data_IF_611215720380
#
_entry.id   IF_611215720380
#
_cell.length_a   1.000
_cell.length_b   1.000
_cell.length_c   1.000
_cell.angle_alpha   90.00
_cell.angle_beta   90.00
_cell.angle_gamma   90.00
#
_symmetry.space_group_name_H-M   'P 1'
#
loop_
_entity.id
_entity.type
_entity.pdbx_description
1 polymer ?
#
# COMPACT_ATOMS: atom_id res chain seq x y z
N UNK A 1 -18.69 -18.58 49.64
CA UNK A 1 -18.56 -17.78 49.80
C UNK A 1 -17.54 -17.74 48.99
N UNK A 2 -16.76 -17.39 47.30
CA UNK A 2 -15.72 -17.30 46.49
C UNK A 2 -15.83 -15.57 46.20
N UNK A 3 -14.19 -15.38 46.90
CA UNK A 3 -13.92 -13.91 46.09
C UNK A 3 -13.83 -13.70 44.98
N UNK A 4 -14.55 -13.17 44.18
CA UNK A 4 -14.08 -12.59 42.55
C UNK A 4 -12.50 -12.16 42.84
N UNK A 5 -11.47 -12.12 42.62
CA UNK A 5 -10.15 -11.59 42.51
C UNK A 5 -10.19 -10.62 40.93
N UNK A 6 -11.07 -9.28 40.99
CA UNK A 6 -10.97 -8.21 39.79
C UNK A 6 -9.29 -8.82 39.54
N UNK A 7 -9.09 -9.18 38.19
CA UNK A 7 -7.76 -8.49 37.69
C UNK A 7 -7.64 -7.16 37.63
N UNK A 8 -7.88 -5.65 38.35
CA UNK A 8 -7.00 -4.78 37.73
C UNK A 8 -5.72 -5.05 37.00
N UNK A 9 -5.91 -4.32 35.66
CA UNK A 9 -5.22 -4.44 34.61
C UNK A 9 -4.25 -3.23 35.11
N UNK A 10 -2.99 -3.52 34.39
CA UNK A 10 -1.69 -2.72 35.09
C UNK A 10 -1.93 -0.92 34.92
N UNK A 11 -2.14 -0.46 36.54
CA UNK A 11 -1.72 0.74 37.04
C UNK A 11 -1.15 1.51 35.64
N UNK A 12 -1.29 2.37 34.81
CA UNK A 12 -0.88 3.77 34.74
C UNK A 12 -0.40 4.28 34.85
N UNK A 13 -0.31 4.59 35.80
CA UNK A 13 -0.48 5.58 37.42
C UNK A 13 1.11 6.07 37.56
N UNK A 14 2.46 5.03 36.84
CA UNK A 14 3.61 5.34 37.55
C UNK A 14 4.28 6.21 36.56
N UNK A 15 3.72 6.88 35.14
CA UNK A 15 4.21 7.90 34.38
C UNK A 15 3.87 8.98 34.94
N UNK A 16 5.19 9.77 35.18
CA UNK A 16 5.74 11.16 35.59
C UNK A 16 4.92 12.49 35.05
N UNK A 17 4.13 13.14 35.92
CA UNK A 17 3.09 14.33 35.14
C UNK A 17 4.39 15.27 34.18
N UNK A 18 3.85 15.04 32.92
CA UNK A 18 4.73 15.65 31.80
C UNK A 18 5.04 14.83 30.93
N UNK A 19 4.82 13.56 31.06
CA UNK A 19 4.86 12.72 29.97
C UNK A 19 4.29 12.37 29.12
N UNK A 20 4.72 12.71 27.66
CA UNK A 20 3.57 12.72 26.24
C UNK A 20 2.82 11.87 26.48
N UNK A 21 1.27 11.77 26.60
CA UNK A 21 0.97 10.70 26.52
C UNK A 21 0.63 9.82 25.11
N UNK A 22 0.53 8.73 25.09
CA UNK A 22 0.81 8.65 23.41
C UNK A 22 -0.41 8.61 22.78
N UNK A 23 -0.42 9.50 21.63
CA UNK A 23 -1.72 10.08 20.72
C UNK A 23 -2.03 8.95 20.20
N UNK A 24 -3.63 8.97 20.77
CA UNK A 24 -4.49 7.52 19.78
C UNK A 24 -4.62 8.51 18.54
N UNK A 25 -4.20 7.75 17.29
CA UNK A 25 -4.87 8.39 15.94
C UNK A 25 -6.16 9.00 16.13
N UNK A 26 -5.77 10.19 15.69
CA UNK A 26 -7.39 10.61 15.25
C UNK A 26 -7.86 9.91 14.33
N UNK A 27 -9.15 10.19 14.03
CA UNK A 27 -9.93 9.73 12.62
C UNK A 27 -9.46 10.28 11.42
N UNK A 28 -9.24 11.49 11.52
CA UNK A 28 -8.56 12.92 10.69
C UNK A 28 -7.26 12.06 9.90
N UNK A 29 -6.17 11.62 11.16
CA UNK A 29 -5.08 11.36 11.32
C UNK A 29 -4.72 9.80 10.02
N UNK A 30 -5.39 9.09 10.49
CA UNK A 30 -5.83 7.65 9.83
C UNK A 30 -6.54 7.94 8.59
N UNK A 31 -7.10 8.85 8.56
CA UNK A 31 -7.79 9.30 6.67
C UNK A 31 -6.86 10.17 6.16
N UNK A 32 -5.94 10.88 6.76
CA UNK A 32 -4.61 10.86 5.85
C UNK A 32 -3.50 10.26 5.56
N UNK A 33 -3.03 9.14 6.66
CA UNK A 33 -2.35 8.48 6.40
C UNK A 33 -2.91 7.18 5.32
N UNK A 34 -4.14 7.17 5.19
CA UNK A 34 -4.90 5.68 4.55
C UNK A 34 -4.54 6.67 3.06
N UNK A 35 -5.09 7.92 2.90
CA UNK A 35 -4.65 8.67 1.49
C UNK A 35 -3.21 8.49 0.87
N UNK A 36 -2.81 8.85 1.78
CA UNK A 36 -0.69 9.01 1.57
C UNK A 36 -0.45 6.93 1.05
N UNK A 37 -1.17 6.17 1.66
CA UNK A 37 -0.86 4.92 1.52
C UNK A 37 -1.40 4.33 -0.01
N UNK A 38 -2.44 4.80 -0.19
CA UNK A 38 -3.53 4.47 -1.31
C UNK A 38 -2.43 4.94 -2.69
N UNK A 39 -2.14 6.56 -2.53
CA UNK A 39 -1.55 7.08 -3.47
C UNK A 39 -0.24 6.37 -3.96
N UNK A 40 0.59 6.07 -3.18
CA UNK A 40 1.59 5.70 -2.63
C UNK A 40 1.84 4.00 -3.65
N UNK A 41 0.84 3.32 -3.10
CA UNK A 41 1.06 2.19 -3.64
C UNK A 41 0.16 2.10 -5.35
N UNK A 42 -0.64 2.62 -6.03
CA UNK A 42 -1.33 3.53 -7.14
C UNK A 42 -0.01 3.70 -7.92
N UNK A 43 0.75 4.81 -6.95
CA UNK A 43 1.71 5.27 -7.96
C UNK A 43 2.46 4.00 -8.46
N UNK A 44 3.25 2.96 -7.85
CA UNK A 44 3.59 1.73 -8.02
C UNK A 44 2.76 1.23 -8.93
N UNK A 45 1.88 0.71 -8.92
CA UNK A 45 1.16 -0.10 -9.62
C UNK A 45 1.49 0.58 -11.10
N UNK A 46 0.87 1.83 -11.76
CA UNK A 46 0.61 2.55 -12.44
C UNK A 46 2.21 2.44 -13.55
N UNK A 47 3.18 2.59 -12.56
CA UNK A 47 4.46 2.52 -13.86
C UNK A 47 4.75 1.01 -13.86
N UNK A 48 4.43 0.06 -12.93
CA UNK A 48 4.26 -1.43 -13.15
C UNK A 48 4.03 -1.83 -14.38
N UNK A 49 2.52 -0.96 -14.69
CA UNK A 49 1.43 -1.49 -15.67
C UNK A 49 2.44 -0.87 -16.85
N UNK A 50 2.66 0.46 -17.06
CA UNK A 50 2.74 1.24 -18.12
C UNK A 50 4.52 0.04 -18.62
N UNK A 51 5.52 0.15 -17.41
CA UNK A 51 6.67 -0.65 -18.17
C UNK A 51 6.57 -1.95 -18.53
N UNK A 52 5.66 -2.37 -18.11
CA UNK A 52 5.06 -4.32 -18.43
C UNK A 52 4.69 -4.17 -19.46
N UNK A 53 3.38 -3.28 -20.03
CA UNK A 53 2.82 -2.73 -21.58
C UNK A 53 4.19 -2.55 -21.84
N UNK A 54 4.87 -1.54 -22.31
CA UNK A 54 6.48 -0.88 -22.65
C UNK A 54 7.00 -2.45 -23.08
N UNK A 55 7.69 -2.99 -21.94
CA UNK A 55 8.40 -4.29 -22.28
C UNK A 55 7.44 -5.37 -23.16
N UNK A 56 6.42 -5.78 -22.54
CA UNK A 56 5.87 -6.96 -23.82
C UNK A 56 5.65 -6.54 -25.27
N UNK A 57 5.31 -4.99 -25.39
CA UNK A 57 4.96 -4.47 -26.61
C UNK A 57 6.29 -4.70 -27.44
N UNK A 58 7.57 -4.50 -26.78
CA UNK A 58 8.96 -4.58 -27.36
C UNK A 58 9.19 -5.41 -27.69
N UNK A 59 8.88 -6.47 -26.72
CA UNK A 59 8.95 -8.46 -27.03
C UNK A 59 8.25 -8.93 -27.54
N UNK A 60 7.04 -8.48 -28.00
CA UNK A 60 5.95 -8.57 -28.83
C UNK A 60 4.92 -9.93 -27.90
N UNK A 61 4.79 -9.91 -26.86
CA UNK A 61 4.62 -10.75 -25.79
C UNK A 61 2.81 -10.93 -26.11
N UNK A 62 2.18 -11.54 -25.63
CA UNK A 62 0.52 -11.70 -25.40
C UNK A 62 0.38 -11.22 -24.27
N UNK A 63 -1.05 -10.84 -24.62
CA UNK A 63 -1.90 -9.85 -23.15
C UNK A 63 -1.49 -10.66 -22.08
N UNK A 64 -1.87 -12.20 -22.24
CA UNK A 64 -1.46 -12.66 -20.71
C UNK A 64 0.09 -12.49 -19.79
N UNK A 65 0.77 -12.47 -21.05
CA UNK A 65 2.45 -12.49 -20.76
C UNK A 65 2.29 -11.13 -19.81
N UNK A 66 1.78 -10.19 -21.15
CA UNK A 66 2.13 -8.86 -20.21
C UNK A 66 1.30 -8.64 -19.03
N UNK A 67 0.06 -8.82 -18.51
CA UNK A 67 -0.85 -9.14 -17.45
C UNK A 67 0.40 -9.75 -16.58
N UNK A 68 0.92 -10.57 -16.44
CA UNK A 68 1.97 -11.23 -15.39
C UNK A 68 2.97 -10.25 -15.34
N UNK A 69 3.76 -9.84 -16.54
CA UNK A 69 5.04 -9.20 -16.41
C UNK A 69 4.08 -7.80 -15.19
N UNK A 70 3.26 -6.85 -15.85
CA UNK A 70 2.52 -6.00 -15.38
C UNK A 70 2.64 -5.88 -13.47
N UNK A 71 1.56 -7.25 -13.24
CA UNK A 71 1.87 -7.68 -11.50
C UNK A 71 2.97 -7.94 -10.91
N UNK A 72 3.96 -8.10 -11.36
CA UNK A 72 5.35 -8.28 -10.84
C UNK A 72 6.04 -6.71 -10.48
N UNK A 73 6.04 -5.76 -11.75
CA UNK A 73 6.85 -4.80 -11.76
C UNK A 73 5.90 -4.12 -10.75
N UNK A 74 4.25 -3.96 -10.49
CA UNK A 74 3.99 -3.15 -9.49
C UNK A 74 4.02 -3.54 -8.31
N UNK A 75 4.39 -4.77 -8.05
CA UNK A 75 4.62 -5.47 -6.80
C UNK A 75 6.34 -5.02 -6.46
N UNK A 76 7.17 -4.85 -7.36
CA UNK A 76 8.55 -4.52 -7.32
C UNK A 76 8.54 -3.23 -7.19
N UNK A 77 8.16 -1.89 -7.80
CA UNK A 77 8.08 -0.48 -7.77
C UNK A 77 7.57 -0.16 -6.47
N UNK A 78 6.42 -0.93 -6.37
CA UNK A 78 5.19 -0.76 -4.51
C UNK A 78 6.25 -0.91 -3.50
N UNK A 79 7.11 -2.00 -3.64
CA UNK A 79 7.81 -2.38 -2.52
C UNK A 79 9.16 -1.66 -2.20
N UNK A 80 10.22 -0.85 -3.71
CA UNK A 80 10.59 -0.33 -3.85
C UNK A 80 10.41 0.89 -3.50
N UNK A 81 9.50 1.77 -4.00
CA UNK A 81 9.11 3.05 -3.33
C UNK A 81 8.99 3.10 -1.69
N UNK A 82 8.23 1.78 -1.01
CA UNK A 82 8.09 1.88 0.62
C UNK A 82 9.71 1.55 1.21
N UNK A 83 10.22 0.95 0.27
CA UNK A 83 11.81 0.24 1.25
C UNK A 83 12.68 1.86 0.61
N UNK A 84 12.79 2.83 0.03
CA UNK A 84 13.37 3.91 0.04
C UNK A 84 13.27 4.51 0.84
N UNK A 85 11.94 5.46 1.37
CA UNK A 85 12.61 5.95 2.72
C UNK A 85 12.66 5.46 3.76
N UNK A 86 12.66 4.35 4.14
CA UNK A 86 12.75 2.92 5.46
C UNK A 86 14.50 2.87 5.16
N UNK A 87 15.06 2.80 4.13
CA UNK A 87 16.97 2.79 3.95
C UNK A 87 17.10 4.04 4.61
N UNK A 88 16.86 5.04 3.80
CA UNK A 88 17.50 6.35 4.10
C UNK A 88 17.19 6.52 5.39
N UNK A 89 16.25 6.13 6.07
CA UNK A 89 16.21 6.59 7.75
C UNK A 89 17.12 5.75 8.44
N UNK A 90 17.69 5.06 7.99
CA UNK A 90 19.47 4.05 8.72
C UNK A 90 18.32 2.53 8.66
N UNK A 91 17.38 1.78 8.65
CA UNK A 91 16.56 1.03 8.72
C UNK A 91 17.95 0.00 8.15
N UNK A 92 18.07 -1.25 8.90
CA UNK A 92 18.44 -2.77 8.08
C UNK A 92 17.60 -2.99 7.11
N UNK A 93 18.20 -3.83 6.19
CA UNK A 93 17.58 -4.20 4.83
C UNK A 93 16.45 -5.09 4.91
N UNK A 94 16.83 -6.07 5.75
CA UNK A 94 15.73 -7.02 6.15
C UNK A 94 14.61 -6.88 7.09
N UNK A 95 14.96 -5.45 7.73
CA UNK A 95 13.94 -5.02 8.45
C UNK A 95 12.85 -3.97 7.60
N UNK A 96 13.48 -3.10 6.88
CA UNK A 96 12.80 -2.79 5.68
C UNK A 96 12.19 -3.31 4.82
N UNK A 97 12.70 -5.08 4.29
CA UNK A 97 11.95 -5.25 4.10
C UNK A 97 10.47 -5.72 4.48
N UNK A 98 10.82 -6.53 5.47
CA UNK A 98 9.64 -7.08 6.35
C UNK A 98 8.55 -5.88 6.31
N UNK A 99 8.68 -4.51 6.70
CA UNK A 99 7.70 -3.69 7.23
C UNK A 99 6.96 -3.28 5.53
N UNK A 100 7.59 -3.35 4.79
CA UNK A 100 7.00 -3.16 3.31
C UNK A 100 6.30 -4.13 2.23
N UNK A 101 6.91 -5.10 2.58
CA UNK A 101 5.95 -6.38 2.71
C UNK A 101 4.63 -6.54 3.54
N UNK A 102 4.82 -6.03 4.63
CA UNK A 102 3.23 -6.12 5.54
C UNK A 102 2.52 -5.00 5.28
N UNK A 103 3.32 -3.82 5.07
CA UNK A 103 2.75 -2.48 4.37
C UNK A 103 1.54 -2.70 3.05
N UNK A 104 2.51 -3.29 1.94
CA UNK A 104 2.06 -2.90 0.84
C UNK A 104 1.42 -3.97 -0.10
N UNK A 105 1.51 -5.78 0.33
CA UNK A 105 1.36 -6.61 0.03
C UNK A 105 -0.40 -6.55 -0.58
N UNK A 106 -1.30 -6.48 0.74
CA UNK A 106 -2.33 -6.32 0.57
C UNK A 106 -3.55 -5.43 -0.16
N UNK A 107 -2.46 -4.51 -0.21
CA UNK A 107 -2.84 -3.25 -0.73
C UNK A 107 -2.55 -3.57 -2.23
N UNK A 108 -1.36 -3.33 -2.89
CA UNK A 108 -1.27 -3.70 -3.82
C UNK A 108 -2.08 -5.17 -4.56
N UNK A 109 -2.21 -6.67 -4.02
CA UNK A 109 -3.06 -7.13 -4.12
C UNK A 109 -4.45 -7.23 -4.49
N UNK A 110 -5.17 -5.74 -3.37
CA UNK A 110 -6.48 -5.44 -3.65
C UNK A 110 -7.04 -4.42 -5.21
N UNK A 111 -5.52 -3.48 -5.10
CA UNK A 111 -5.48 -2.48 -6.59
C UNK A 111 -5.18 -3.68 -7.48
N UNK A 112 -4.26 -4.25 -8.04
CA UNK A 112 -4.33 -5.54 -9.03
C UNK A 112 -5.25 -6.07 -9.23
N UNK A 113 -6.18 -6.43 -8.77
CA UNK A 113 -7.49 -7.57 -8.67
C UNK A 113 -8.18 -6.43 -9.12
N UNK A 114 -8.28 -5.60 -8.47
CA UNK A 114 -9.79 -4.25 -9.03
C UNK A 114 -9.45 -3.79 -10.37
N UNK A 115 -7.92 -3.35 -10.53
CA UNK A 115 -7.62 -2.87 -12.09
C UNK A 115 -8.15 -3.47 -13.28
N UNK A 116 -7.26 -4.73 -13.20
CA UNK A 116 -7.12 -5.76 -13.99
C UNK A 116 -8.53 -6.64 -14.52
N UNK A 117 -9.57 -6.32 -13.09
CA UNK A 117 -10.60 -6.74 -13.32
C UNK A 117 -11.83 -5.29 -14.27
N UNK A 118 -11.44 -4.18 -13.69
CA UNK A 118 -11.86 -3.39 -14.55
C UNK A 118 -11.98 -3.40 -15.83
N UNK A 119 -10.08 -3.02 -16.21
CA UNK A 119 -9.43 -3.41 -17.82
C UNK A 119 -10.32 -4.30 -18.43
N UNK A 120 -10.59 -5.80 -17.93
CA UNK A 120 -11.47 -7.24 -18.65
C UNK A 120 -12.94 -6.47 -19.16
N UNK A 121 -13.97 -5.67 -18.21
CA UNK A 121 -14.82 -5.42 -18.54
C UNK A 121 -14.85 -4.13 -19.60
N UNK A 122 -14.16 -3.66 -19.78
CA UNK A 122 -13.75 -2.29 -20.94
C UNK A 122 -13.57 -2.99 -22.06
N UNK A 123 -14.46 -2.95 -23.17
CA UNK A 123 -14.22 -3.83 -24.47
C UNK A 123 -12.98 -3.21 -25.07
N UNK A 124 -12.21 -3.91 -25.59
CA UNK A 124 -10.82 -3.51 -26.16
C UNK A 124 -9.95 -3.04 -25.56
N UNK A 125 -10.20 -2.86 -23.76
CA UNK A 125 -8.96 -2.01 -23.41
C UNK A 125 -7.95 -3.00 -23.43
N UNK A 126 -8.02 -4.02 -23.21
CA UNK A 126 -7.00 -4.99 -23.41
C UNK A 126 -5.80 -5.33 -24.58
N UNK A 127 -6.58 -5.12 -25.90
CA UNK A 127 -6.06 -4.69 -26.75
C UNK A 127 -5.64 -3.33 -27.65
N UNK A 128 -5.64 -2.36 -26.32
CA UNK A 128 -5.59 -0.84 -27.13
C UNK A 128 -3.44 -0.77 -26.72
N UNK A 129 -3.44 -0.25 -27.75
CA UNK A 129 -1.77 0.35 -27.86
C UNK A 129 -1.30 1.49 -26.88
N UNK A 130 0.00 1.76 -26.73
CA UNK A 130 0.20 2.67 -25.62
C UNK A 130 0.15 4.38 -26.62
N UNK A 131 -0.16 4.46 -28.13
CA UNK A 131 -0.50 5.51 -28.88
C UNK A 131 -1.85 5.47 -28.80
N UNK A 132 -2.44 5.17 -28.50
CA UNK A 132 -4.11 4.85 -28.64
C UNK A 132 -4.39 5.39 -27.00
N UNK A 133 -5.79 6.71 -27.26
CA UNK A 133 -6.32 7.40 -26.09
C UNK A 133 -6.88 6.55 -25.33
N UNK A 134 -7.24 5.07 -25.60
CA UNK A 134 -8.20 4.08 -25.24
C UNK A 134 -7.34 3.60 -24.34
N UNK A 135 -6.16 3.12 -24.36
CA UNK A 135 -5.34 2.51 -23.50
C UNK A 135 -5.19 3.66 -22.17
N UNK A 136 -4.81 4.92 -22.31
CA UNK A 136 -4.61 6.11 -21.37
C UNK A 136 -5.58 6.30 -20.48
N UNK A 137 -7.39 6.03 -20.85
CA UNK A 137 -7.91 5.99 -20.82
C UNK A 137 -8.66 5.21 -20.04
N UNK A 138 -7.99 4.40 -20.28
CA UNK A 138 -8.72 2.81 -19.47
C UNK A 138 -8.14 2.41 -18.00
N UNK A 139 -6.79 2.90 -18.22
CA UNK A 139 -5.71 2.94 -17.23
C UNK A 139 -5.80 4.06 -16.05
N UNK A 140 -6.44 4.95 -16.51
CA UNK A 140 -6.54 6.19 -15.48
C UNK A 140 -7.93 5.77 -14.75
N UNK A 141 -9.20 5.57 -15.42
CA UNK A 141 -9.97 4.98 -15.09
C UNK A 141 -9.83 3.55 -13.88
N UNK A 142 -9.24 2.24 -14.62
CA UNK A 142 -9.08 1.40 -13.91
C UNK A 142 -8.18 1.67 -12.43
N UNK A 143 -7.24 2.36 -12.51
CA UNK A 143 -6.57 2.52 -11.42
C UNK A 143 -7.34 3.44 -10.20
N UNK A 144 -8.23 4.69 -11.00
CA UNK A 144 -8.68 5.81 -9.76
C UNK A 144 -10.04 4.90 -9.20
N UNK A 145 -10.77 3.74 -10.19
CA UNK A 145 -11.62 3.24 -9.28
C UNK A 145 -10.74 1.56 -8.52
N UNK A 146 -9.69 1.18 -8.90
CA UNK A 146 -8.74 0.56 -7.65
C UNK A 146 -8.27 1.38 -6.47
N UNK A 147 -7.77 2.70 -6.99
CA UNK A 147 -7.66 3.69 -5.93
C UNK A 147 -9.06 3.48 -4.54
N UNK A 148 -10.00 3.96 -5.04
CA UNK A 148 -11.16 3.86 -4.78
C UNK A 148 -11.33 2.68 -3.48
N UNK A 149 -11.42 1.36 -3.85
CA UNK A 149 -11.45 -0.03 -3.71
C UNK A 149 -10.93 -0.53 -2.69
N UNK A 150 -8.92 0.28 -2.74
CA UNK A 150 -8.35 -0.04 -1.59
C UNK A 150 -8.03 1.32 -0.83
N UNK A 151 -8.57 2.05 -0.71
CA UNK A 151 -9.13 3.41 0.10
C UNK A 151 -9.14 2.77 1.52
N UNK A 152 -10.47 1.85 1.68
CA UNK A 152 -11.18 1.50 2.40
C UNK A 152 -10.15 0.72 3.16
N UNK A 153 -9.80 -0.62 2.39
CA UNK A 153 -8.70 -1.61 3.15
C UNK A 153 -7.47 -0.95 3.80
N UNK A 154 -6.99 0.03 3.14
CA UNK A 154 -5.83 0.79 3.66
C UNK A 154 -6.21 1.88 5.14
N UNK A 155 -7.29 2.26 5.00
CA UNK A 155 -7.83 2.45 6.05
C UNK A 155 -8.26 2.13 7.50
N UNK A 156 -8.47 0.30 7.13
CA UNK A 156 -8.78 -0.42 8.43
C UNK A 156 -7.73 -1.05 8.94
N UNK A 157 -6.41 -1.41 7.54
CA UNK A 157 -4.97 -1.86 8.11
C UNK A 157 -4.56 -1.15 8.78
N UNK A 158 -4.51 0.15 8.90
CA UNK A 158 -3.91 1.52 9.58
C UNK A 158 -4.67 1.35 11.00
N UNK A 159 -5.67 1.59 11.15
CA UNK A 159 -6.75 1.62 12.48
C UNK A 159 -6.38 0.64 12.95
N UNK A 160 -6.01 -0.57 12.33
CA UNK A 160 -5.44 -1.74 13.62
C UNK A 160 -3.69 -1.56 14.07
N UNK A 161 -3.01 -0.99 13.26
CA UNK A 161 -1.65 -0.19 13.88
C UNK A 161 -0.70 -1.29 12.83
N UNK A 162 -1.35 -1.87 11.60
CA UNK A 162 -0.84 -3.16 10.52
C UNK A 162 -0.24 -2.17 9.29
N UNK A 163 -0.11 -2.26 8.35
CA UNK A 163 0.38 -1.57 7.12
C UNK A 163 1.51 -0.51 7.29
N UNK A 164 0.91 0.41 6.67
CA UNK A 164 1.98 1.76 6.28
C UNK A 164 2.28 2.43 8.13
N UNK A 165 0.85 2.07 9.18
CA UNK A 165 1.05 2.65 10.03
C UNK A 165 2.37 2.00 11.30
N UNK A 166 2.94 1.12 10.71
CA UNK A 166 4.16 0.12 11.29
C UNK A 166 5.20 1.18 10.49
N UNK A 167 5.18 1.22 9.15
CA UNK A 167 6.10 2.17 8.53
C UNK A 167 6.60 3.87 8.90
N UNK A 168 5.68 4.51 9.40
CA UNK A 168 5.34 5.80 9.97
C UNK A 168 5.83 5.66 11.17
N UNK A 169 5.24 4.75 12.14
CA UNK A 169 5.84 4.38 13.68
C UNK A 169 7.22 4.26 13.72
N UNK A 170 8.02 3.84 12.83
CA UNK A 170 9.44 3.14 12.34
C UNK A 170 10.12 4.83 11.94
N UNK A 171 9.63 6.01 11.74
CA UNK A 171 10.21 7.18 11.64
C UNK A 171 10.44 8.16 13.00
N UNK A 172 9.33 7.66 13.77
CA UNK A 172 9.31 8.80 14.49
C UNK A 172 10.27 8.72 15.89
N UNK A 173 10.50 7.23 15.84
CA UNK A 173 11.73 6.58 16.92
C UNK A 173 12.88 6.56 16.21
N UNK A 174 13.93 7.56 15.88
CA UNK A 174 15.38 7.51 15.61
C UNK A 174 15.73 7.13 16.81
N UNK A 175 16.31 5.90 16.47
CA UNK A 175 17.08 4.91 18.15
C UNK A 175 17.81 6.15 18.74
N UNK A 176 17.81 5.71 19.84
CA UNK A 176 18.67 6.17 21.30
C UNK A 176 19.55 4.75 21.72
#
# INVERSE_FOLDING_TARGET
>A
MRGHSGERGPRKDWLPAGYPRPMTPTAQSINRLAFQATTHCLTGCAIGEVAGMVISTALNWGNFAAIVLSIILAFFFGYALTMRPLLASGLQLGRATRLALSADTVSITVMEISDNAILLVIPSAMNAQLNEPLFWGSLALSLAIAGVVAFPVNRWMIGRGQGHAVVHGAHEHPGH
#
